data_IF_416473610869
#
_entry.id   IF_416473610869
#
_cell.length_a   1.000
_cell.length_b   1.000
_cell.length_c   1.000
_cell.angle_alpha   90.00
_cell.angle_beta   90.00
_cell.angle_gamma   90.00
#
_symmetry.space_group_name_H-M   'P 1'
#
loop_
_entity.id
_entity.type
_entity.pdbx_description
1 polymer ?
#
# COMPACT_ATOMS: atom_id res chain seq x y z
N UNK A 1 -20.56 -5.93 -0.36
CA UNK A 1 -20.01 -6.51 -1.95
C UNK A 1 -18.86 -7.77 -1.72
N UNK A 2 -19.72 -8.97 -2.34
CA UNK A 2 -19.39 -10.18 -1.63
C UNK A 2 -17.77 -10.37 -2.82
N UNK A 3 -16.62 -10.39 -2.13
CA UNK A 3 -15.69 -10.63 -3.42
C UNK A 3 -15.34 -12.12 -3.75
N UNK A 4 -15.84 -12.58 -2.77
CA UNK A 4 -15.49 -14.22 -3.11
C UNK A 4 -16.26 -14.61 -4.13
N UNK A 5 -17.66 -13.89 -4.20
CA UNK A 5 -18.76 -14.38 -5.43
C UNK A 5 -17.97 -13.66 -6.67
N UNK A 6 -17.61 -12.74 -6.46
CA UNK A 6 -17.21 -11.56 -7.64
C UNK A 6 -16.08 -12.37 -8.24
N UNK A 7 -15.35 -12.77 -7.55
CA UNK A 7 -13.82 -13.25 -8.41
C UNK A 7 -14.28 -15.17 -8.74
N UNK A 8 -15.25 -15.41 -7.80
CA UNK A 8 -15.37 -17.07 -8.90
C UNK A 8 -16.32 -16.59 -10.07
N UNK A 9 -17.09 -15.50 -10.06
CA UNK A 9 -17.60 -15.21 -11.61
C UNK A 9 -16.56 -14.75 -12.47
N UNK A 10 -15.26 -14.31 -12.20
CA UNK A 10 -14.69 -13.82 -12.85
C UNK A 10 -13.73 -15.29 -13.50
N UNK A 11 -13.15 -15.96 -12.45
CA UNK A 11 -12.54 -17.29 -13.05
C UNK A 11 -13.95 -18.48 -13.97
N UNK A 12 -14.83 -18.45 -13.30
CA UNK A 12 -15.69 -18.69 -14.27
C UNK A 12 -15.96 -18.37 -15.88
N UNK A 13 -15.84 -16.74 -16.29
CA UNK A 13 -15.92 -16.40 -17.26
C UNK A 13 -14.72 -16.67 -17.76
N UNK A 14 -13.43 -16.41 -17.37
CA UNK A 14 -12.04 -17.02 -17.79
C UNK A 14 -12.08 -18.40 -18.85
N UNK A 15 -12.40 -19.65 -17.81
CA UNK A 15 -13.09 -20.95 -17.99
C UNK A 15 -13.79 -20.78 -19.24
N UNK A 16 -14.48 -20.34 -19.35
CA UNK A 16 -15.74 -21.04 -20.09
C UNK A 16 -14.98 -19.95 -21.79
N UNK A 17 -14.36 -19.15 -21.42
CA UNK A 17 -13.63 -18.36 -22.63
C UNK A 17 -12.28 -18.93 -23.20
N UNK A 18 -11.83 -19.43 -22.19
CA UNK A 18 -10.83 -20.22 -22.64
C UNK A 18 -11.54 -22.09 -23.72
N UNK A 19 -12.61 -22.20 -23.33
CA UNK A 19 -13.38 -23.54 -23.47
C UNK A 19 -13.83 -23.02 -25.18
N UNK A 20 -14.16 -21.37 -25.31
CA UNK A 20 -14.68 -21.24 -26.35
C UNK A 20 -13.91 -21.73 -27.75
N UNK A 21 -13.79 -22.77 -28.60
CA UNK A 21 -12.81 -22.85 -29.35
C UNK A 21 -12.92 -21.65 -30.55
N UNK A 22 -11.38 -20.93 -30.74
CA UNK A 22 -10.80 -20.09 -31.65
C UNK A 22 -11.59 -19.21 -32.46
N UNK A 23 -13.05 -19.59 -32.86
CA UNK A 23 -13.48 -19.49 -33.93
C UNK A 23 -14.20 -17.40 -33.52
N UNK A 24 -14.58 -17.34 -32.25
CA UNK A 24 -14.79 -16.08 -31.84
C UNK A 24 -14.95 -15.30 -30.58
N UNK A 25 -13.71 -15.82 -29.98
CA UNK A 25 -12.79 -15.16 -29.13
C UNK A 25 -12.90 -13.41 -28.80
N UNK A 26 -13.04 -13.41 -29.91
CA UNK A 26 -13.05 -11.31 -29.91
C UNK A 26 -14.72 -11.36 -29.37
N UNK A 27 -15.74 -12.11 -30.10
CA UNK A 27 -17.31 -11.59 -29.75
C UNK A 27 -17.32 -12.20 -28.24
N UNK A 28 -16.83 -13.45 -28.13
CA UNK A 28 -17.39 -13.73 -26.61
C UNK A 28 -17.16 -12.35 -25.30
N UNK A 29 -15.88 -12.72 -26.07
CA UNK A 29 -15.36 -11.05 -25.34
C UNK A 29 -16.16 -9.82 -25.02
N UNK A 30 -16.24 -9.10 -26.20
CA UNK A 30 -17.44 -8.18 -26.07
C UNK A 30 -18.75 -8.56 -25.58
N UNK A 31 -19.61 -9.69 -26.00
CA UNK A 31 -20.60 -9.54 -25.48
C UNK A 31 -20.41 -10.21 -23.90
N UNK A 32 -19.74 -10.89 -23.32
CA UNK A 32 -20.02 -11.14 -22.05
C UNK A 32 -18.77 -10.81 -21.16
N UNK A 33 -17.46 -10.20 -21.54
CA UNK A 33 -16.65 -10.07 -20.46
C UNK A 33 -16.35 -8.45 -20.25
N UNK A 34 -16.55 -7.98 -21.35
CA UNK A 34 -16.73 -6.34 -21.45
C UNK A 34 -17.66 -5.77 -20.41
N UNK A 35 -19.09 -6.38 -20.60
CA UNK A 35 -19.63 -5.48 -19.88
C UNK A 35 -19.83 -5.59 -18.58
N UNK A 36 -19.03 -6.59 -17.92
CA UNK A 36 -19.32 -7.22 -16.88
C UNK A 36 -18.02 -6.30 -15.95
N UNK A 37 -16.94 -6.21 -16.92
CA UNK A 37 -15.73 -4.91 -16.19
C UNK A 37 -16.08 -3.84 -16.42
N UNK A 38 -17.07 -3.27 -17.21
CA UNK A 38 -17.53 -1.87 -17.74
C UNK A 38 -18.27 -1.43 -16.38
N UNK A 39 -19.25 -1.67 -15.86
CA UNK A 39 -19.86 -2.24 -14.73
C UNK A 39 -18.97 -1.74 -13.69
N UNK A 40 -18.18 -2.27 -13.35
CA UNK A 40 -17.35 -2.17 -12.47
C UNK A 40 -16.42 -0.88 -12.74
N UNK A 41 -15.64 -1.01 -13.67
CA UNK A 41 -14.81 0.59 -14.15
C UNK A 41 -15.49 1.82 -13.67
N UNK A 42 -16.65 1.62 -14.37
CA UNK A 42 -17.77 2.66 -13.80
C UNK A 42 -17.78 2.90 -12.72
N UNK A 43 -17.59 1.89 -11.87
CA UNK A 43 -17.79 2.37 -10.42
C UNK A 43 -16.74 2.79 -9.50
N UNK A 44 -15.14 2.50 -10.05
CA UNK A 44 -14.14 3.46 -9.49
C UNK A 44 -13.55 4.06 -10.47
N UNK A 45 -13.87 4.65 -11.97
CA UNK A 45 -13.69 5.48 -12.60
C UNK A 45 -13.61 7.06 -12.12
N UNK A 46 -15.00 7.06 -11.12
CA UNK A 46 -14.99 8.34 -10.51
C UNK A 46 -13.82 8.49 -9.05
N UNK A 47 -13.02 7.58 -8.65
CA UNK A 47 -11.99 7.58 -7.78
C UNK A 47 -10.14 7.96 -8.64
N UNK A 48 -10.80 7.64 -10.31
CA UNK A 48 -9.17 7.47 -10.60
C UNK A 48 -8.82 8.77 -11.14
N UNK A 49 -7.47 8.69 -11.34
CA UNK A 49 -7.22 10.47 -11.49
C UNK A 49 -5.66 9.75 -12.58
N UNK A 50 -5.48 10.67 -13.81
CA UNK A 50 -4.32 10.37 -14.75
C UNK A 50 -4.92 10.30 -15.75
N UNK A 51 -3.73 10.80 -16.67
CA UNK A 51 -3.85 10.82 -18.54
C UNK A 51 -4.26 9.09 -19.06
N UNK A 52 -3.33 8.16 -18.76
CA UNK A 52 -3.37 6.81 -19.25
C UNK A 52 -4.65 6.63 -18.66
N UNK A 53 -5.49 6.60 -17.69
CA UNK A 53 -6.44 5.37 -17.40
C UNK A 53 -7.28 4.48 -18.21
N UNK A 54 -7.50 5.02 -19.23
CA UNK A 54 -7.97 3.74 -21.02
C UNK A 54 -7.48 3.21 -20.91
N UNK A 55 -6.13 3.92 -21.42
CA UNK A 55 -4.89 2.84 -21.54
C UNK A 55 -4.87 1.46 -20.70
N UNK A 56 -4.78 1.81 -19.70
CA UNK A 56 -4.10 0.98 -18.14
C UNK A 56 -5.26 0.16 -17.99
N UNK A 57 -6.34 0.70 -18.61
CA UNK A 57 -7.47 -0.41 -17.97
C UNK A 57 -8.09 -1.34 -19.16
N UNK A 58 -7.79 -0.87 -20.60
CA UNK A 58 -8.61 -1.09 -21.49
C UNK A 58 -7.89 -1.46 -22.85
N UNK A 59 -6.64 -0.89 -22.94
CA UNK A 59 -5.42 -1.00 -23.99
C UNK A 59 -4.90 -2.43 -24.12
N UNK A 60 -4.13 -2.39 -24.91
CA UNK A 60 -3.73 -3.90 -25.98
C UNK A 60 -3.21 -5.07 -24.48
N UNK A 61 -2.54 -4.20 -23.54
CA UNK A 61 -1.64 -4.45 -22.34
C UNK A 61 -1.98 -3.70 -21.22
N UNK A 62 -3.55 -3.03 -21.52
CA UNK A 62 -4.24 -2.95 -20.60
C UNK A 62 -4.72 -4.14 -19.39
N UNK A 63 -5.52 -3.88 -18.08
CA UNK A 63 -5.50 -4.83 -17.03
C UNK A 63 -6.72 -5.64 -17.32
N UNK A 64 -7.74 -4.86 -17.83
CA UNK A 64 -8.78 -5.81 -18.25
C UNK A 64 -8.46 -7.23 -19.36
N UNK A 65 -7.76 -6.82 -20.56
CA UNK A 65 -7.04 -7.76 -21.54
C UNK A 65 -5.88 -9.13 -20.85
N UNK A 66 -5.37 -7.97 -19.73
CA UNK A 66 -4.13 -8.84 -19.41
C UNK A 66 -5.03 -10.18 -18.65
N UNK A 67 -5.75 -9.97 -17.82
CA UNK A 67 -6.80 -10.90 -17.09
C UNK A 67 -6.96 -11.84 -18.43
N UNK A 68 -7.26 -11.84 -19.34
CA UNK A 68 -7.71 -13.03 -20.29
C UNK A 68 -7.23 -13.53 -21.50
N UNK A 69 -6.45 -13.08 -21.74
CA UNK A 69 -5.34 -13.00 -23.61
C UNK A 69 -4.07 -13.60 -23.17
N UNK A 70 -3.28 -13.39 -21.84
CA UNK A 70 -1.87 -13.50 -21.87
C UNK A 70 -1.68 -14.76 -20.90
N UNK A 71 -0.65 -15.30 -20.53
CA UNK A 71 0.51 -16.41 -19.97
C UNK A 71 -0.10 -15.81 -18.38
N UNK A 72 -0.35 -17.04 -17.92
CA UNK A 72 -0.94 -17.03 -16.50
C UNK A 72 -0.03 -16.16 -15.41
N UNK A 73 1.20 -15.88 -15.42
CA UNK A 73 1.86 -15.05 -14.74
C UNK A 73 1.25 -13.29 -14.91
N UNK A 74 0.79 -12.92 -16.57
CA UNK A 74 0.58 -11.94 -16.22
C UNK A 74 -1.01 -11.68 -16.07
N UNK A 75 -1.93 -12.44 -15.85
CA UNK A 75 -3.13 -12.66 -15.85
C UNK A 75 -3.16 -12.32 -13.70
N UNK A 76 -2.19 -13.59 -13.29
CA UNK A 76 -2.18 -13.07 -11.77
C UNK A 76 -1.86 -11.51 -11.82
N UNK A 77 -0.60 -11.01 -11.88
CA UNK A 77 -0.33 -9.98 -11.64
C UNK A 77 -1.57 -8.53 -12.10
N UNK A 78 -2.32 -8.93 -13.47
CA UNK A 78 -3.35 -7.75 -13.85
C UNK A 78 -4.97 -8.28 -12.92
N UNK A 79 -5.03 -9.35 -12.33
CA UNK A 79 -5.57 -9.51 -11.27
C UNK A 79 -5.85 -8.75 -9.98
N UNK A 80 -4.38 -8.72 -9.70
CA UNK A 80 -4.04 -7.70 -8.62
C UNK A 80 -4.35 -6.56 -8.52
N UNK A 81 -3.63 -6.04 -9.25
CA UNK A 81 -3.51 -4.40 -9.84
C UNK A 81 -5.96 -4.50 -10.20
N UNK A 82 -6.19 -5.32 -10.34
CA UNK A 82 -7.70 -4.85 -10.50
C UNK A 82 -8.16 -4.96 -8.67
N UNK A 83 -8.13 -5.69 -7.87
CA UNK A 83 -8.59 -5.91 -6.51
C UNK A 83 -7.86 -4.50 -6.04
N UNK A 84 -6.33 -4.28 -6.03
CA UNK A 84 -6.19 -3.12 -5.48
C UNK A 84 -6.77 -1.81 -5.57
N UNK A 85 -7.14 -1.45 -7.00
CA UNK A 85 -8.45 -0.48 -7.46
C UNK A 85 -9.54 -0.53 -6.93
N UNK A 86 -9.97 -1.90 -6.72
CA UNK A 86 -11.33 -2.10 -6.19
C UNK A 86 -11.46 -1.38 -4.60
N UNK A 87 -10.34 -2.20 -4.04
CA UNK A 87 -9.89 -1.85 -2.46
C UNK A 87 -9.76 0.07 -2.31
N UNK A 88 -8.78 0.00 -3.15
CA UNK A 88 -8.62 1.31 -2.68
C UNK A 88 -10.10 2.36 -2.83
N UNK A 89 -10.26 2.57 -3.85
CA UNK A 89 -11.13 3.39 -3.95
C UNK A 89 -13.02 3.27 -3.60
N UNK A 90 -13.27 1.98 -3.84
CA UNK A 90 -14.40 1.21 -3.27
C UNK A 90 -14.69 0.98 -1.65
N UNK A 91 -13.69 0.79 -1.17
CA UNK A 91 -13.55 0.41 0.42
C UNK A 91 -12.94 1.74 1.00
N UNK A 92 -11.60 2.04 1.06
CA UNK A 92 -10.75 2.59 1.70
C UNK A 92 -11.12 4.50 1.03
N UNK A 93 -11.70 4.64 0.49
CA UNK A 93 -12.40 5.56 -0.73
C UNK A 93 -11.09 6.71 -0.61
N UNK A 94 -9.91 6.19 -1.33
CA UNK A 94 -8.88 6.21 -1.28
C UNK A 94 -8.46 6.72 -2.93
N UNK A 95 -8.51 8.35 -3.56
CA UNK A 95 -8.44 8.90 -4.92
C UNK A 95 -6.76 8.06 -5.13
N UNK A 96 -7.02 7.32 -6.40
CA UNK A 96 -5.81 6.65 -7.25
C UNK A 96 -5.38 7.56 -8.57
N UNK A 97 -4.34 7.67 -8.37
CA UNK A 97 -3.83 8.48 -10.03
C UNK A 97 -3.15 7.35 -10.48
N UNK A 98 -3.26 6.85 -11.58
CA UNK A 98 -2.77 6.04 -12.43
C UNK A 98 -1.48 6.42 -13.18
N UNK A 99 0.14 5.74 -12.59
CA UNK A 99 1.23 7.03 -13.13
C UNK A 99 1.46 6.27 -14.86
N UNK A 100 2.11 7.01 -15.60
CA UNK A 100 2.74 6.71 -17.53
C UNK A 100 3.82 5.29 -16.61
N UNK A 101 3.32 4.22 -17.44
CA UNK A 101 4.02 2.86 -17.90
C UNK A 101 5.78 2.83 -18.26
N UNK A 102 6.09 3.71 -19.08
CA UNK A 102 7.13 4.33 -19.82
C UNK A 102 7.83 5.22 -18.92
N UNK A 103 9.31 5.70 -18.88
CA UNK A 103 9.66 6.53 -18.08
C UNK A 103 9.50 7.65 -19.55
N UNK A 104 10.07 9.28 -18.97
CA UNK A 104 9.81 9.93 -19.98
C UNK A 104 11.70 10.20 -20.23
N UNK A 105 12.38 9.33 -20.96
CA UNK A 105 13.43 8.81 -21.08
C UNK A 105 13.84 9.00 -22.96
N UNK A 106 13.96 10.86 -23.17
CA UNK A 106 14.67 10.96 -24.30
C UNK A 106 16.29 10.50 -24.42
N UNK A 107 16.75 9.79 -23.35
CA UNK A 107 18.00 9.53 -22.99
C UNK A 107 18.57 8.00 -23.77
N UNK A 108 19.03 8.07 -24.60
CA UNK A 108 19.62 6.54 -25.39
C UNK A 108 19.13 5.39 -25.15
N UNK A 109 19.28 4.70 -26.54
CA UNK A 109 18.93 3.53 -27.08
C UNK A 109 19.32 1.96 -26.03
N UNK A 110 19.26 2.34 -24.99
CA UNK A 110 20.14 1.15 -24.05
C UNK A 110 18.26 0.47 -23.81
N UNK A 111 18.17 -0.33 -24.23
CA UNK A 111 17.05 -1.63 -24.08
C UNK A 111 16.68 -2.35 -22.87
N UNK A 112 16.91 -1.50 -21.82
CA UNK A 112 16.09 -1.52 -20.38
C UNK A 112 14.75 -1.44 -20.43
N UNK A 113 13.74 -2.26 -20.42
CA UNK A 113 12.44 -2.24 -20.22
C UNK A 113 12.08 -1.64 -19.11
N UNK A 114 12.68 -0.68 -18.41
CA UNK A 114 12.11 0.22 -16.94
C UNK A 114 11.02 0.91 -17.27
N UNK A 115 10.52 -0.36 -16.02
CA UNK A 115 8.84 0.99 -15.58
C UNK A 115 9.16 1.89 -14.69
N UNK A 116 7.74 2.74 -14.42
CA UNK A 116 7.68 3.51 -13.38
C UNK A 116 6.58 2.56 -12.48
N UNK A 117 6.81 3.10 -11.24
CA UNK A 117 5.60 2.39 -9.96
C UNK A 117 4.30 2.31 -10.97
N UNK A 118 3.30 1.23 -10.18
CA UNK A 118 1.59 1.78 -11.02
C UNK A 118 0.94 2.84 -10.88
N UNK A 119 0.93 2.88 -9.52
CA UNK A 119 0.41 3.88 -9.29
C UNK A 119 0.33 5.07 -8.24
N UNK A 120 -0.34 5.79 -7.35
CA UNK A 120 0.20 7.26 -6.21
C UNK A 120 -1.16 7.30 -5.98
N UNK A 121 -1.53 7.01 -4.83
CA UNK A 121 -2.51 7.29 -3.72
C UNK A 121 -2.91 8.91 -2.96
N UNK A 122 -3.80 9.48 -3.14
CA UNK A 122 -3.58 10.46 -2.96
C UNK A 122 -4.26 10.72 -1.57
N UNK A 123 -3.52 10.72 -0.03
CA UNK A 123 -4.17 10.43 0.88
C UNK A 123 -4.69 11.59 1.23
N UNK A 124 -6.32 11.63 2.03
CA UNK A 124 -6.97 12.78 2.73
C UNK A 124 -6.30 13.60 3.80
N UNK A 125 -5.00 12.92 4.67
CA UNK A 125 -4.12 13.87 5.83
C UNK A 125 -3.38 14.48 5.04
N UNK A 126 -3.36 15.88 4.78
CA UNK A 126 -2.33 16.61 4.15
C UNK A 126 -2.01 16.78 2.47
N UNK A 127 -2.88 15.97 1.75
CA UNK A 127 -2.31 16.25 0.33
C UNK A 127 -1.30 15.44 0.17
N UNK A 128 -0.81 14.03 1.01
CA UNK A 128 -0.19 13.76 0.99
C UNK A 128 -0.21 12.01 -0.71
N UNK A 129 1.02 12.30 -0.93
CA UNK A 129 0.93 11.40 -2.05
C UNK A 129 1.74 10.22 -1.70
N UNK A 130 1.32 9.02 -2.47
CA UNK A 130 2.11 7.84 -2.13
C UNK A 130 2.17 6.98 -3.45
N UNK A 131 3.45 7.02 -3.79
CA UNK A 131 3.37 6.31 -4.92
C UNK A 131 3.53 4.14 -4.60
N UNK A 132 2.61 3.67 -5.19
CA UNK A 132 2.47 2.07 -4.60
C UNK A 132 2.76 1.28 -6.06
N UNK A 133 3.65 0.52 -5.74
CA UNK A 133 3.55 -0.84 -6.58
C UNK A 133 2.96 -1.98 -6.44
N UNK A 134 2.22 -2.62 -7.04
CA UNK A 134 1.54 -3.80 -6.76
C UNK A 134 2.10 -4.93 -7.46
N UNK A 135 2.30 -5.82 -6.58
CA UNK A 135 2.71 -7.36 -6.99
C UNK A 135 2.05 -8.53 -6.52
N UNK A 136 1.42 -9.75 -7.89
CA UNK A 136 1.06 -10.56 -7.39
C UNK A 136 2.25 -11.28 -7.58
N UNK A 137 1.75 -12.68 -6.10
CA UNK A 137 2.66 -14.24 -6.74
C UNK A 137 1.95 -14.88 -7.88
N UNK A 138 2.33 -15.67 -8.09
CA UNK A 138 1.88 -16.77 -9.19
C UNK A 138 2.01 -18.34 -8.73
N UNK A 139 2.69 -18.20 -7.54
CA UNK A 139 2.91 -19.84 -7.14
C UNK A 139 2.89 -19.71 -5.59
N UNK A 140 3.17 -20.76 -5.29
CA UNK A 140 2.78 -20.66 -3.38
C UNK A 140 4.17 -20.72 -2.88
N UNK A 141 5.23 -20.27 -3.91
CA UNK A 141 6.39 -20.11 -3.58
C UNK A 141 6.67 -18.74 -2.60
N UNK A 142 7.07 -19.15 -1.38
CA UNK A 142 7.23 -18.21 -0.69
C UNK A 142 8.84 -17.42 -0.62
N UNK A 143 9.60 -18.42 -1.30
CA UNK A 143 11.17 -17.79 -1.99
C UNK A 143 10.61 -16.57 -3.16
N UNK A 144 10.01 -16.72 -3.79
CA UNK A 144 9.28 -15.51 -4.69
C UNK A 144 8.76 -14.28 -4.15
N UNK A 145 8.72 -14.16 -2.77
CA UNK A 145 8.58 -13.00 -2.50
C UNK A 145 8.98 -11.93 -2.30
N UNK A 146 10.67 -12.10 -1.86
CA UNK A 146 11.63 -11.54 -1.66
C UNK A 146 12.12 -11.12 -3.27
N UNK A 147 11.54 -11.62 -4.17
CA UNK A 147 12.29 -11.58 -5.81
C UNK A 147 10.90 -10.29 -5.98
N UNK A 148 10.34 -10.42 -5.73
CA UNK A 148 8.63 -9.14 -5.83
C UNK A 148 9.11 -7.77 -4.87
N UNK A 149 10.34 -7.89 -4.08
CA UNK A 149 10.60 -6.50 -2.91
C UNK A 149 11.88 -6.58 -3.99
N UNK A 150 12.81 -6.95 -3.94
CA UNK A 150 13.83 -6.42 -4.84
C UNK A 150 13.28 -6.15 -6.41
N UNK A 151 12.42 -6.49 -6.78
CA UNK A 151 12.12 -6.10 -8.35
C UNK A 151 11.16 -4.97 -7.95
N UNK A 152 10.55 -4.86 -7.25
CA UNK A 152 9.85 -3.54 -6.65
C UNK A 152 11.13 -2.17 -6.42
N UNK A 153 11.56 -2.23 -5.22
CA UNK A 153 12.75 -1.54 -5.18
C UNK A 153 13.84 -1.36 -6.54
N UNK A 154 13.72 -2.02 -6.92
CA UNK A 154 14.55 -1.59 -8.33
C UNK A 154 14.08 -0.41 -9.47
N UNK A 155 12.67 -1.31 -8.94
CA UNK A 155 11.55 0.08 -10.56
C UNK A 155 12.18 1.31 -9.50
N UNK A 156 11.61 1.32 -8.00
CA UNK A 156 11.74 2.91 -7.52
C UNK A 156 13.42 3.11 -7.63
N UNK A 157 14.04 2.44 -7.67
CA UNK A 157 15.41 3.30 -7.62
C UNK A 157 15.54 3.62 -9.26
N UNK A 158 15.15 3.29 -10.25
CA UNK A 158 15.40 3.06 -11.76
C UNK A 158 14.24 4.24 -12.40
N UNK A 159 13.14 4.65 -11.38
CA UNK A 159 12.04 5.88 -11.40
C UNK A 159 12.48 6.92 -11.97
N UNK A 160 11.68 7.77 -12.78
CA UNK A 160 11.81 9.04 -13.49
C UNK A 160 10.90 9.81 -13.10
N UNK A 161 10.08 9.54 -11.91
CA UNK A 161 9.30 9.89 -11.00
C UNK A 161 10.19 11.13 -10.37
N UNK A 162 9.58 12.16 -10.38
CA UNK A 162 9.91 13.55 -9.21
C UNK A 162 9.29 13.42 -7.77
N UNK A 163 10.05 13.28 -6.76
CA UNK A 163 9.59 12.80 -5.28
C UNK A 163 9.50 14.11 -4.39
N UNK A 164 9.00 15.17 -4.89
CA UNK A 164 8.96 16.67 -3.88
C UNK A 164 8.00 16.14 -2.72
N UNK A 165 7.37 15.53 -2.84
CA UNK A 165 5.83 15.00 -2.19
C UNK A 165 4.78 13.83 -2.26
N UNK A 166 5.99 12.71 -2.07
CA UNK A 166 5.71 11.33 -1.96
C UNK A 166 5.30 10.69 -1.15
N UNK A 167 5.64 10.93 -0.18
CA UNK A 167 5.64 10.73 1.68
C UNK A 167 5.49 11.64 2.51
N UNK A 168 4.67 11.41 3.42
CA UNK A 168 4.16 12.21 5.40
C UNK A 168 5.75 12.47 5.34
N UNK A 169 5.80 13.65 5.53
CA UNK A 169 7.27 14.37 6.04
C UNK A 169 8.07 13.18 7.25
N UNK A 170 7.23 12.69 8.03
CA UNK A 170 7.43 11.50 9.12
C UNK A 170 8.31 11.08 9.18
N UNK A 171 8.09 10.68 7.64
CA UNK A 171 8.97 8.96 7.35
C UNK A 171 9.40 9.56 6.09
N UNK A 172 9.90 10.92 5.50
CA UNK A 172 10.77 11.11 4.50
C UNK A 172 12.27 10.76 4.81
N UNK A 173 12.82 9.28 4.25
CA UNK A 173 13.64 8.52 5.07
C UNK A 173 15.12 9.63 4.11
N UNK A 174 15.07 10.06 2.95
CA UNK A 174 15.66 10.70 1.88
C UNK A 174 15.00 11.65 0.92
N UNK A 175 15.65 12.69 1.55
CA UNK A 175 15.38 13.67 0.72
C UNK A 175 15.41 13.63 -0.63
N UNK A 176 14.90 14.58 -1.93
CA UNK A 176 14.99 14.40 -3.23
C UNK A 176 15.51 12.42 -4.31
N UNK A 177 14.80 11.90 -3.36
CA UNK A 177 14.61 10.10 -3.62
C UNK A 177 13.52 9.63 -3.74
N UNK A 178 13.04 9.29 -4.95
CA UNK A 178 11.71 8.35 -4.98
C UNK A 178 11.53 7.19 -3.99
N UNK A 179 10.56 7.31 -2.97
CA UNK A 179 10.02 5.76 -1.84
C UNK A 179 8.71 5.83 -2.27
N UNK A 180 8.26 4.62 -1.95
CA UNK A 180 6.93 4.45 -2.27
C UNK A 180 6.96 3.14 -1.34
N UNK A 181 5.60 2.77 -1.09
CA UNK A 181 4.96 1.46 -0.89
C UNK A 181 4.74 0.43 -1.82
N UNK A 182 5.13 -0.78 -1.60
CA UNK A 182 5.06 -1.98 -2.03
C UNK A 182 4.09 -2.82 -1.79
N UNK A 183 2.58 -3.21 -2.47
CA UNK A 183 0.89 -3.91 -1.94
C UNK A 183 1.31 -5.34 -2.83
N UNK A 184 1.67 -6.67 -2.04
CA UNK A 184 1.78 -7.88 -2.67
C UNK A 184 0.09 -8.23 -2.31
N UNK A 185 -0.48 -8.76 -3.28
CA UNK A 185 -1.90 -9.32 -3.57
C UNK A 185 -1.67 -10.85 -3.47
N UNK A 186 -1.83 -11.21 -2.58
CA UNK A 186 -2.48 -12.87 -2.90
C UNK A 186 -3.99 -13.45 -3.11
N UNK A 187 -3.89 -14.29 -3.97
CA UNK A 187 -5.03 -14.79 -4.56
C UNK A 187 -5.25 -16.03 -3.14
N UNK A 188 -6.84 -16.45 -3.71
CA UNK A 188 -7.33 -17.72 -2.75
C UNK A 188 -6.87 -18.82 -3.65
N UNK A 189 -6.42 -19.19 -4.16
CA UNK A 189 -4.97 -20.28 -4.61
C UNK A 189 -4.17 -20.07 -3.90
N UNK A 190 -3.55 -19.60 -2.83
CA UNK A 190 -2.30 -19.26 -2.46
C UNK A 190 -2.73 -19.61 -0.84
N UNK A 191 -3.97 -19.93 -0.15
CA UNK A 191 -4.70 -20.26 0.93
C UNK A 191 -3.79 -20.76 2.28
N UNK A 192 -2.65 -21.64 1.32
CA UNK A 192 -1.72 -22.54 1.89
C UNK A 192 -0.97 -22.00 2.58
N UNK A 193 -0.34 -21.28 2.26
CA UNK A 193 0.59 -20.23 2.01
C UNK A 193 0.55 -19.08 3.34
N UNK A 194 -0.42 -18.44 3.53
CA UNK A 194 -1.04 -17.53 4.34
C UNK A 194 -1.52 -17.72 5.77
N UNK A 195 -1.89 -19.03 5.74
CA UNK A 195 -1.47 -19.39 7.41
C UNK A 195 -0.44 -19.05 8.32
N UNK A 196 -0.30 -19.15 9.44
CA UNK A 196 0.06 -18.28 10.44
C UNK A 196 1.97 -18.28 10.59
N UNK A 197 2.16 -19.80 9.80
CA UNK A 197 3.57 -20.21 9.63
C UNK A 197 4.24 -19.87 8.65
N UNK A 198 3.22 -19.82 7.42
CA UNK A 198 3.35 -18.90 6.11
C UNK A 198 3.32 -17.33 6.52
N UNK A 199 2.60 -17.05 6.97
CA UNK A 199 2.94 -15.47 7.30
C UNK A 199 4.29 -14.99 7.99
N UNK A 200 4.46 -15.98 8.94
CA UNK A 200 5.84 -15.53 9.34
C UNK A 200 7.03 -16.07 8.24
N UNK A 201 7.14 -16.99 7.51
CA UNK A 201 8.22 -17.50 6.25
C UNK A 201 8.40 -16.08 5.29
N UNK A 202 6.64 -15.53 4.94
CA UNK A 202 6.84 -14.24 4.15
C UNK A 202 7.47 -12.99 5.22
N UNK A 203 7.26 -12.84 5.90
CA UNK A 203 7.72 -11.92 6.74
C UNK A 203 9.22 -11.72 6.82
N UNK A 204 9.83 -12.89 7.07
CA UNK A 204 11.50 -13.34 6.76
C UNK A 204 11.72 -13.33 5.78
N UNK A 205 10.80 -13.82 4.83
CA UNK A 205 12.05 -12.66 2.76
C UNK A 205 11.51 -11.72 2.36
N UNK A 206 10.39 -10.91 3.11
CA UNK A 206 10.36 -9.60 3.02
C UNK A 206 11.19 -8.54 3.66
N UNK A 207 11.99 -9.51 4.86
CA UNK A 207 12.95 -8.92 5.92
C UNK A 207 14.43 -9.23 4.67
N UNK A 208 14.25 -9.68 3.90
CA UNK A 208 15.49 -10.18 3.79
C UNK A 208 16.10 -9.09 2.73
N UNK A 209 14.93 -8.65 1.75
CA UNK A 209 14.78 -7.97 0.74
C UNK A 209 14.57 -6.50 1.42
N UNK A 210 14.23 -6.39 2.24
CA UNK A 210 13.54 -5.04 2.72
C UNK A 210 14.41 -4.55 3.69
N UNK A 211 16.08 -4.75 3.73
CA UNK A 211 16.60 -4.54 4.60
C UNK A 211 17.27 -3.03 4.80
N UNK A 212 17.36 -2.52 6.31
CA UNK A 212 17.73 -1.18 6.93
C UNK A 212 18.81 -0.91 5.31
N UNK A 213 19.92 -1.28 5.17
CA UNK A 213 21.08 -1.10 4.42
C UNK A 213 20.54 -0.97 2.78
N UNK A 214 19.54 -0.96 2.51
CA UNK A 214 19.04 -0.75 1.24
C UNK A 214 18.28 0.24 1.06
N UNK A 215 19.16 1.32 1.12
CA UNK A 215 18.41 2.66 1.33
C UNK A 215 17.70 3.72 0.13
N UNK A 216 17.19 3.04 -0.66
CA UNK A 216 16.16 3.51 -1.97
C UNK A 216 15.87 2.34 -2.33
N UNK A 217 14.27 2.48 -2.31
CA UNK A 217 13.30 1.91 -2.89
C UNK A 217 12.01 1.89 -1.91
N UNK A 218 11.46 1.16 -1.83
CA UNK A 218 10.44 0.89 -0.97
C UNK A 218 10.43 0.75 0.53
N UNK A 219 9.29 1.80 1.41
CA UNK A 219 9.69 2.07 2.56
C UNK A 219 7.99 0.92 3.60
N UNK A 220 7.38 0.97 2.59
CA UNK A 220 6.37 0.10 3.30
C UNK A 220 5.98 -1.41 2.33
N UNK A 221 5.84 -2.22 3.49
CA UNK A 221 5.22 -3.45 2.43
C UNK A 221 4.22 -4.03 3.03
N UNK A 222 2.69 -4.18 2.40
CA UNK A 222 1.63 -4.63 2.64
C UNK A 222 1.34 -5.92 1.71
N UNK A 223 1.13 -6.87 2.58
CA UNK A 223 0.83 -8.03 2.21
C UNK A 223 -0.98 -8.27 2.46
N UNK A 224 -1.50 -8.19 1.16
CA UNK A 224 -3.08 -9.01 1.06
C UNK A 224 -3.58 -9.87 0.56
N UNK A 225 -4.74 -10.49 1.11
CA UNK A 225 -5.75 -11.07 0.64
C UNK A 225 -7.16 -10.91 0.63
N UNK A 226 -7.67 -11.36 -0.99
CA UNK A 226 -9.44 -10.65 -0.60
C UNK A 226 -9.64 -9.49 -0.33
N UNK A 227 -8.39 -8.15 -0.25
CA UNK A 227 -8.81 -7.12 0.47
C UNK A 227 -8.87 -7.05 1.58
N UNK A 228 -7.71 -7.72 2.55
CA UNK A 228 -7.82 -8.05 3.63
C UNK A 228 -6.28 -7.95 4.07
N UNK A 229 -5.68 -7.24 5.09
CA UNK A 229 -4.38 -6.57 5.38
C UNK A 229 -3.94 -8.04 5.87
N UNK A 230 -2.77 -9.04 5.78
CA UNK A 230 -2.27 -9.86 6.68
C UNK A 230 -1.17 -9.31 6.86
N UNK A 231 -0.47 -9.09 6.49
CA UNK A 231 1.19 -8.00 7.17
C UNK A 231 1.61 -7.05 6.51
N UNK A 232 1.81 -6.02 7.36
CA UNK A 232 2.30 -5.07 7.48
C UNK A 232 3.50 -5.12 7.89
N UNK A 233 4.94 -4.21 7.30
CA UNK A 233 6.00 -3.92 7.51
C UNK A 233 6.56 -2.55 6.98
N UNK A 234 6.98 -1.83 7.76
CA UNK A 234 7.28 -0.45 7.61
C UNK A 234 8.62 0.13 8.30
N UNK A 235 9.54 0.92 7.45
CA UNK A 235 10.85 1.87 8.20
C UNK A 235 9.99 2.78 8.55
N UNK A 236 10.72 3.18 10.29
CA UNK A 236 10.45 4.08 11.22
C UNK A 236 11.66 5.17 10.56
N UNK A 237 11.49 6.41 10.99
CA UNK A 237 12.47 7.93 10.89
C UNK A 237 14.02 7.08 11.18
N UNK A 238 14.39 6.20 11.95
CA UNK A 238 15.57 5.46 12.45
C UNK A 238 16.03 4.24 11.32
N UNK A 239 15.02 4.14 10.22
CA UNK A 239 15.20 3.31 9.28
C UNK A 239 15.17 1.23 9.62
N UNK A 240 14.62 1.45 10.75
CA UNK A 240 14.23 0.14 11.36
C UNK A 240 13.20 -0.42 10.81
N UNK A 241 13.39 -1.88 10.61
CA UNK A 241 12.21 -2.37 10.16
C UNK A 241 10.91 -2.59 11.32
N UNK A 242 9.78 -1.93 11.15
CA UNK A 242 8.55 -2.69 12.10
C UNK A 242 7.40 -3.39 11.34
N UNK A 243 6.98 -4.31 12.55
CA UNK A 243 6.02 -4.89 12.43
C UNK A 243 4.84 -3.53 12.42
N UNK A 244 3.55 -3.77 11.60
CA UNK A 244 2.53 -2.54 11.93
C UNK A 244 2.14 -3.38 11.89
N UNK A 245 1.15 -4.29 11.11
CA UNK A 245 0.08 -5.31 11.12
C UNK A 245 0.43 -6.86 10.94
N UNK A 246 -0.06 -7.77 12.03
CA UNK A 246 -1.33 -7.18 13.08
C UNK A 246 -0.23 -6.85 13.71
N UNK A 247 -0.86 -6.00 14.58
CA UNK A 247 -0.37 -4.65 15.85
C UNK A 247 0.17 -6.11 17.11
N UNK A 248 1.26 -6.35 17.48
CA UNK A 248 1.54 -7.12 18.55
C UNK A 248 0.77 -6.31 19.99
N UNK A 249 0.29 -7.31 20.56
CA UNK A 249 -0.30 -6.37 21.85
C UNK A 249 0.76 -5.87 22.62
N UNK A 250 2.33 -5.87 22.55
CA UNK A 250 3.34 -5.01 23.04
C UNK A 250 3.09 -3.36 22.65
N UNK A 251 2.38 -3.44 21.25
CA UNK A 251 2.35 -1.93 20.96
C UNK A 251 1.37 -0.97 22.24
N UNK A 252 0.45 -2.16 22.78
CA UNK A 252 -0.72 -1.14 23.89
C UNK A 252 0.34 -1.16 25.02
N UNK A 253 1.21 -1.63 25.67
CA UNK A 253 2.29 -1.34 26.71
C UNK A 253 3.32 -0.20 26.42
N UNK A 254 3.40 0.03 25.48
CA UNK A 254 4.15 1.10 24.95
C UNK A 254 3.24 2.51 24.36
N UNK A 255 2.12 2.39 23.86
CA UNK A 255 1.34 3.65 24.04
C UNK A 255 0.90 4.05 25.67
N UNK A 256 0.74 2.89 26.86
CA UNK A 256 0.17 3.10 27.79
C UNK A 256 1.38 3.64 28.80
N UNK A 257 2.33 3.39 28.24
CA UNK A 257 3.63 3.75 28.87
C UNK A 257 4.13 5.51 28.38
N UNK A 258 3.55 5.73 27.79
CA UNK A 258 3.70 7.44 27.15
C UNK A 258 2.65 7.83 27.80
N UNK A 259 1.57 7.11 28.11
CA UNK A 259 -0.02 8.56 28.40
C UNK A 259 0.92 7.95 29.86
N UNK A 260 1.53 7.15 30.73
CA UNK A 260 1.49 7.27 31.99
C UNK A 260 2.75 8.41 32.24
N UNK A 261 3.22 8.37 31.55
CA UNK A 261 4.49 9.47 31.68
C UNK A 261 4.23 10.82 31.73
N UNK A 262 3.45 11.35 30.38
CA UNK A 262 2.17 12.25 30.35
C UNK A 262 1.19 12.82 31.63
N UNK A 263 1.03 11.48 31.81
CA UNK A 263 0.29 11.93 33.12
C UNK A 263 0.88 12.18 34.65
N UNK A 264 2.08 11.61 34.98
CA UNK A 264 2.84 12.35 36.32
C UNK A 264 3.05 13.29 36.05
N UNK A 265 3.94 13.78 34.63
CA UNK A 265 4.44 14.96 34.41
C UNK A 265 3.40 15.86 34.67
N UNK A 266 2.17 15.79 34.13
CA UNK A 266 0.92 16.26 34.73
C UNK A 266 0.49 16.63 36.16
N UNK A 267 0.66 15.48 37.25
CA UNK A 267 0.22 15.36 38.04
C UNK A 267 1.42 16.30 38.86
N UNK A 268 2.50 16.34 38.79
CA UNK A 268 3.73 16.70 39.23
C UNK A 268 4.16 18.09 39.32
N UNK A 269 3.38 18.85 38.03
CA UNK A 269 3.08 20.24 37.31
C UNK A 269 2.08 20.81 37.99
N UNK A 270 0.77 20.15 38.45
CA UNK A 270 -0.01 20.37 39.46
C UNK A 270 0.07 20.22 40.52
N UNK A 271 1.11 19.54 41.61
CA UNK A 271 1.47 19.80 42.26
C UNK A 271 2.45 20.72 43.18
N UNK A 272 3.19 20.84 42.00
CA UNK A 272 3.68 22.78 41.79
C UNK A 272 2.96 23.52 42.11
N UNK A 273 2.42 23.70 41.18
CA UNK A 273 1.43 24.89 40.95
C UNK A 273 0.51 25.21 42.53
N UNK A 274 -0.36 23.48 42.95
CA UNK A 274 -0.60 24.10 44.42
C UNK A 274 -0.02 24.11 45.25
N UNK A 275 1.20 24.18 45.27
CA UNK A 275 1.89 24.13 46.62
C UNK A 275 2.40 25.78 46.64
N UNK A 276 2.81 26.06 45.05
CA UNK A 276 2.75 27.93 44.85
C UNK A 276 1.60 28.79 44.97
N UNK A 277 0.64 27.92 45.09
CA UNK A 277 -0.24 28.93 45.23
C UNK A 277 -0.93 29.42 46.89
N UNK A 278 -0.54 28.33 47.48
CA UNK A 278 -0.45 28.15 48.96
C UNK A 278 0.51 29.22 49.48
N UNK A 279 1.67 29.18 49.11
CA UNK A 279 2.68 30.24 49.06
C UNK A 279 1.95 31.49 48.90
N UNK A 280 1.60 31.66 47.78
CA UNK A 280 0.92 33.15 47.56
C UNK A 280 -0.11 33.24 48.59
N UNK A 281 -1.18 32.78 49.18
CA UNK A 281 -2.09 33.10 49.97
C UNK A 281 -1.40 33.09 50.98
N UNK A 282 -0.65 32.10 51.45
CA UNK A 282 0.19 33.14 52.88
C UNK A 282 0.93 33.96 53.07
N UNK A 283 1.67 34.61 51.91
CA UNK A 283 2.21 36.03 51.67
C UNK A 283 0.81 37.16 51.63
N UNK A 284 -0.26 37.17 51.11
CA UNK A 284 -1.22 37.97 50.71
C UNK A 284 -2.05 37.82 52.31
N UNK A 285 -2.12 37.04 53.14
CA UNK A 285 -2.71 37.04 54.35
C UNK A 285 -1.43 37.66 55.27
N UNK A 286 -0.48 37.49 55.55
CA UNK A 286 0.67 37.85 56.01
C UNK A 286 0.87 39.71 55.95
N UNK A 287 0.22 39.94 54.26
CA UNK A 287 1.03 41.41 53.83
C UNK A 287 -1.14 42.27 54.36
N UNK A 288 -2.28 41.40 54.70
CA UNK A 288 -3.33 42.07 55.34
C UNK A 288 -3.31 41.96 56.47
N UNK A 289 -2.55 41.55 57.19
CA UNK A 289 -1.93 41.63 58.68
C UNK A 289 -1.36 42.61 59.01
N UNK A 290 -0.67 42.85 58.06
CA UNK A 290 0.43 44.62 58.16
C UNK A 290 -0.39 45.92 58.04
N UNK A 291 -1.46 45.26 56.97
CA UNK A 291 -2.23 46.49 56.90
C UNK A 291 -3.21 47.28 58.06
N UNK A 292 -3.61 46.08 59.15
CA UNK A 292 -4.55 46.44 60.21
C UNK A 292 -3.85 47.06 61.28
#
# INVERSE_FOLDING_TARGET
>A
MDWQSERRKIDSMIKEFRRQNVTNLNHYFDTHIRPYFEKRIEKIRPGLRGKSIDEKLWGDDGIVRRIFHKREDTKHGALGEFEFLQRKILIEKVPVEILPEKQNVKLKETSSHEKNPDFKLILKEKSKELITEVKSPTSDDIKRVGRLVKNANNQYKKSSLETEHTFPEKFKMFPGRTQGSLEIQYNDKHVAVLDEAGVKKIEEQIREEFSPNKHRGVVQVGVYRNHELVLELQRDRQNQIVKTYPVREQTKELAATDQRSQLDVLKEVVSDNREKSKEVQKVLNQGRELER
#
